data_IF_450351067228
#
_entry.id   IF_450351067228
#
_cell.length_a   1.000
_cell.length_b   1.000
_cell.length_c   1.000
_cell.angle_alpha   90.00
_cell.angle_beta   90.00
_cell.angle_gamma   90.00
#
_symmetry.space_group_name_H-M   'P 1'
#
loop_
_entity.id
_entity.type
_entity.pdbx_description
1 polymer ?
#
# COMPACT_ATOMS: atom_id res chain seq x y z
N UNK A 1 19.36 -2.94 -6.74
CA UNK A 1 17.65 -3.18 -6.78
C UNK A 1 17.82 -4.81 -6.78
N UNK A 2 16.76 -4.82 -5.91
CA UNK A 2 16.41 -6.30 -5.91
C UNK A 2 15.36 -6.90 -7.14
N UNK A 3 15.60 -8.16 -7.41
CA UNK A 3 15.06 -8.46 -8.41
C UNK A 3 13.12 -8.74 -8.14
N UNK A 4 11.86 -8.68 -9.62
CA UNK A 4 11.13 -8.89 -9.08
C UNK A 4 10.69 -9.95 -8.20
N UNK A 5 11.41 -11.10 -8.75
CA UNK A 5 11.51 -12.67 -8.38
C UNK A 5 11.59 -12.93 -6.98
N UNK A 6 12.61 -12.03 -6.35
CA UNK A 6 13.25 -11.91 -4.64
C UNK A 6 12.19 -11.48 -3.83
N UNK A 7 11.33 -10.81 -4.73
CA UNK A 7 10.17 -10.23 -3.86
C UNK A 7 9.44 -10.76 -2.76
N UNK A 8 9.36 -11.45 -1.68
CA UNK A 8 8.48 -12.20 -1.02
C UNK A 8 7.03 -11.96 -0.97
N UNK A 9 6.08 -12.71 -0.91
CA UNK A 9 4.65 -11.76 -0.45
C UNK A 9 4.58 -11.15 0.95
N UNK A 10 5.54 -12.02 1.88
CA UNK A 10 5.46 -11.75 3.28
C UNK A 10 5.84 -10.15 3.35
N UNK A 11 6.87 -9.60 2.64
CA UNK A 11 7.31 -7.98 2.16
C UNK A 11 6.78 -7.34 1.64
N UNK A 12 5.54 -7.50 0.65
CA UNK A 12 4.82 -6.77 0.21
C UNK A 12 3.49 -6.88 1.56
N UNK A 13 2.66 -7.96 2.03
CA UNK A 13 2.31 -7.78 3.05
C UNK A 13 2.46 -7.05 4.09
N UNK A 14 4.08 -6.79 4.92
CA UNK A 14 4.41 -6.10 5.56
C UNK A 14 4.72 -4.35 4.75
N UNK A 15 5.10 -4.17 3.79
CA UNK A 15 5.02 -2.90 3.23
C UNK A 15 3.51 -2.57 3.01
N UNK A 16 2.58 -3.11 2.83
CA UNK A 16 1.30 -2.50 3.03
C UNK A 16 0.52 -2.23 4.30
N UNK A 17 0.81 -2.95 5.19
CA UNK A 17 0.78 -2.57 6.55
C UNK A 17 1.55 -1.38 6.81
N UNK A 18 2.89 -1.31 6.36
CA UNK A 18 3.56 -0.01 6.90
C UNK A 18 3.17 1.33 6.13
N UNK A 19 2.46 0.84 4.70
CA UNK A 19 1.82 2.20 3.73
C UNK A 19 0.25 2.48 4.87
N UNK A 20 -0.43 1.32 4.88
CA UNK A 20 -1.48 1.63 6.04
C UNK A 20 -1.34 2.88 7.04
N UNK A 21 -0.33 1.86 7.90
CA UNK A 21 -0.07 2.71 9.44
C UNK A 21 0.59 4.16 8.61
N UNK A 22 1.07 4.26 8.18
CA UNK A 22 1.76 5.89 7.79
C UNK A 22 0.42 6.66 7.47
N UNK A 23 -0.43 6.54 6.33
CA UNK A 23 -1.34 6.93 5.85
C UNK A 23 -2.44 7.27 7.06
N UNK A 24 -2.53 6.34 7.64
CA UNK A 24 -2.94 6.89 9.78
C UNK A 24 -2.35 7.91 10.23
N UNK A 25 -1.24 7.56 10.62
CA UNK A 25 -0.09 8.52 11.38
C UNK A 25 0.18 9.78 10.90
N UNK A 26 0.54 9.86 9.28
CA UNK A 26 1.25 11.45 8.99
C UNK A 26 0.66 10.74 7.52
N UNK A 27 -0.32 11.21 7.19
CA UNK A 27 -1.70 11.36 5.90
C UNK A 27 -0.64 12.29 4.57
N UNK A 28 -0.11 13.13 5.34
CA UNK A 28 1.17 14.05 4.15
C UNK A 28 1.90 13.62 4.14
N UNK A 29 3.48 12.55 4.52
CA UNK A 29 3.69 11.99 4.43
C UNK A 29 3.24 10.76 3.32
N UNK A 30 2.64 10.27 3.36
CA UNK A 30 1.46 9.08 2.62
C UNK A 30 1.57 9.66 1.16
N UNK A 31 0.83 10.69 0.81
CA UNK A 31 0.99 11.36 -0.25
C UNK A 31 1.83 11.78 -0.76
N UNK A 32 2.96 12.03 -0.45
CA UNK A 32 4.43 13.31 -0.47
C UNK A 32 4.87 12.06 -1.86
N UNK A 33 4.58 10.13 -0.83
CA UNK A 33 5.25 9.20 -1.43
C UNK A 33 4.55 8.82 -2.39
N UNK A 34 3.13 8.80 -2.59
CA UNK A 34 2.10 8.25 -3.34
C UNK A 34 2.41 9.46 -5.14
N UNK A 35 2.47 10.37 -4.28
CA UNK A 35 3.22 11.64 -5.72
C UNK A 35 4.39 10.93 -6.10
N UNK A 36 5.99 11.00 -5.49
CA UNK A 36 6.52 10.69 -6.26
C UNK A 36 6.80 9.28 -6.65
N UNK A 37 5.72 8.23 -6.34
CA UNK A 37 5.66 7.14 -7.37
C UNK A 37 4.84 7.24 -8.26
N UNK A 38 3.67 7.93 -8.34
CA UNK A 38 2.59 8.48 -9.59
C UNK A 38 3.37 9.41 -10.50
N UNK A 39 4.82 9.86 -10.12
CA UNK A 39 5.73 10.80 -11.30
C UNK A 39 6.71 9.29 -12.22
N UNK A 40 6.94 8.64 -11.50
CA UNK A 40 8.08 7.61 -11.97
C UNK A 40 7.27 6.35 -12.63
N UNK A 41 6.05 5.86 -11.94
CA UNK A 41 5.23 4.74 -12.15
C UNK A 41 3.88 4.83 -12.82
N UNK A 42 3.86 5.24 -13.97
CA UNK A 42 2.81 5.28 -14.96
C UNK A 42 1.54 4.89 -14.29
N UNK A 43 1.74 3.12 -14.29
CA UNK A 43 0.61 2.01 -14.21
C UNK A 43 0.08 3.06 -12.84
N UNK A 44 0.79 2.54 -11.52
CA UNK A 44 0.13 3.04 -10.69
C UNK A 44 -0.96 4.59 -10.39
N UNK A 45 -0.29 5.48 -11.14
CA UNK A 45 -1.27 6.68 -11.68
C UNK A 45 -2.29 6.70 -12.09
N UNK A 46 -2.33 5.70 -13.40
CA UNK A 46 -3.68 5.09 -13.90
C UNK A 46 -4.60 4.19 -13.69
N UNK A 47 -4.27 3.86 -12.30
CA UNK A 47 -5.39 3.18 -11.88
C UNK A 47 -5.47 4.11 -10.74
N UNK A 48 -5.30 4.92 -9.97
CA UNK A 48 -5.52 5.86 -9.09
C UNK A 48 -6.44 7.12 -9.55
N UNK A 49 -6.13 7.15 -10.91
CA UNK A 49 -7.32 8.13 -11.91
C UNK A 49 -8.52 6.81 -12.33
N UNK A 50 -8.02 5.80 -12.06
CA UNK A 50 -9.35 4.85 -12.29
C UNK A 50 -10.01 4.81 -11.04
N UNK A 51 -9.74 4.43 -9.94
CA UNK A 51 -10.38 4.22 -9.12
C UNK A 51 -11.42 5.62 -8.69
N UNK A 52 -10.71 7.05 -9.01
CA UNK A 52 -11.33 7.84 -8.82
C UNK A 52 -12.45 8.27 -9.45
N UNK A 53 -12.46 7.81 -10.95
CA UNK A 53 -13.79 7.84 -11.69
C UNK A 53 -14.43 6.63 -11.51
N UNK A 54 -14.12 5.60 -10.96
CA UNK A 54 -14.98 4.53 -10.02
C UNK A 54 -15.98 5.03 -8.62
N UNK A 55 -15.37 5.69 -7.85
CA UNK A 55 -16.02 6.10 -7.17
C UNK A 55 -16.83 7.33 -7.54
N UNK A 56 -16.36 8.35 -8.77
CA UNK A 56 -17.54 9.70 -9.04
C UNK A 56 -18.62 8.66 -9.62
N UNK A 57 -18.61 7.49 -10.30
CA UNK A 57 -19.79 7.10 -10.83
C UNK A 57 -20.43 6.44 -10.12
N UNK A 58 -20.30 6.48 -8.70
CA UNK A 58 -21.16 5.45 -8.04
C UNK A 58 -20.95 4.21 -7.35
N UNK A 59 -19.32 3.59 -8.22
CA UNK A 59 -19.03 2.32 -7.80
C UNK A 59 -19.24 1.55 -6.35
N UNK A 60 -19.93 0.50 -6.40
CA UNK A 60 -20.42 -0.02 -5.51
C UNK A 60 -19.17 -0.21 -4.15
N UNK A 61 -19.23 -0.12 -2.75
CA UNK A 61 -17.97 -0.44 -1.83
C UNK A 61 -17.31 -0.97 -1.53
N UNK A 62 -17.36 -2.79 -2.13
CA UNK A 62 -16.93 -3.60 -2.73
C UNK A 62 -15.68 -3.27 -3.70
N UNK A 63 -16.50 -3.03 -4.81
CA UNK A 63 -15.28 -2.71 -6.00
C UNK A 63 -14.30 -1.85 -5.81
N UNK A 64 -14.71 -0.69 -5.17
CA UNK A 64 -13.73 0.63 -4.63
C UNK A 64 -12.88 -0.48 -3.45
N UNK A 65 -13.42 -0.88 -2.69
CA UNK A 65 -12.32 -2.14 -1.54
C UNK A 65 -11.48 -2.69 -2.35
N UNK A 66 -11.78 -3.48 -3.13
CA UNK A 66 -10.91 -4.44 -4.70
C UNK A 66 -9.92 -3.89 -5.23
N UNK A 67 -10.52 -2.41 -5.61
CA UNK A 67 -9.19 -1.76 -6.70
C UNK A 67 -7.95 -0.79 -5.66
N UNK A 68 -8.68 -0.30 -4.23
CA UNK A 68 -7.61 -0.16 -3.04
C UNK A 68 -6.75 -1.04 -3.29
N UNK A 69 -7.07 -2.35 -2.68
CA UNK A 69 -5.66 -3.34 -2.81
C UNK A 69 -5.11 -3.86 -3.79
N UNK A 70 -5.63 -3.80 -4.71
CA UNK A 70 -4.69 -3.46 -5.79
C UNK A 70 -3.61 -2.34 -6.37
N UNK A 71 -4.37 -1.09 -5.77
CA UNK A 71 -3.12 -0.08 -5.51
C UNK A 71 -2.26 -0.36 -4.80
N UNK A 72 -2.54 -0.81 -3.09
CA UNK A 72 -1.48 -0.98 -2.31
C UNK A 72 -0.70 -1.95 -2.78
N UNK A 73 -1.00 -2.86 -3.74
CA UNK A 73 -0.07 -4.29 -4.28
C UNK A 73 0.70 -3.52 -4.85
N UNK A 74 0.40 -2.56 -5.67
CA UNK A 74 1.35 -2.24 -6.77
C UNK A 74 2.12 -1.18 -6.29
N UNK A 75 1.79 -0.19 -4.85
CA UNK A 75 2.87 0.60 -4.58
C UNK A 75 3.74 -0.02 -3.59
N UNK A 76 2.80 -1.45 -2.79
CA UNK A 76 4.27 -1.88 -2.37
C UNK A 76 5.65 -2.56 -2.65
N UNK A 77 4.81 -3.19 -4.22
CA UNK A 77 5.55 -3.79 -4.77
C UNK A 77 6.56 -2.71 -5.65
N UNK A 78 6.25 -1.30 -5.84
CA UNK A 78 7.18 -0.28 -6.37
C UNK A 78 8.38 -0.03 -4.92
N UNK A 79 7.69 0.07 -4.02
CA UNK A 79 8.69 0.65 -3.23
C UNK A 79 9.73 -0.67 -2.74
N UNK A 80 9.34 -1.81 -2.54
CA UNK A 80 10.24 -3.05 -2.86
C UNK A 80 11.10 -2.89 -3.63
N UNK A 81 10.92 -2.65 -5.18
CA UNK A 81 11.58 -2.89 -6.04
C UNK A 81 12.67 -1.83 -6.62
N UNK A 82 12.36 -0.92 -5.95
CA UNK A 82 13.27 0.46 -6.01
C UNK A 82 13.44 0.52 -4.76
N UNK A 83 13.27 -0.20 -3.31
CA UNK A 83 14.35 0.09 -2.40
C UNK A 83 13.75 1.23 -1.99
N UNK A 84 12.42 1.75 -2.08
CA UNK A 84 12.15 3.45 -1.42
C UNK A 84 12.33 3.16 0.43
N UNK A 85 12.79 4.14 0.73
CA UNK A 85 13.11 3.77 2.61
C UNK A 85 11.48 5.03 2.96
N UNK A 86 10.66 4.17 3.41
CA UNK A 86 9.40 4.42 4.23
C UNK A 86 9.67 4.97 5.31
N UNK A 87 9.06 6.28 5.67
CA UNK A 87 9.27 7.42 6.68
C UNK A 87 8.69 6.09 8.22
N UNK A 88 9.29 6.15 9.51
CA UNK A 88 9.03 5.38 10.38
C UNK A 88 7.72 5.75 10.85
N UNK A 89 6.84 4.62 11.39
CA UNK A 89 5.87 4.66 11.78
C UNK A 89 5.19 3.26 12.89
N UNK A 90 4.66 3.70 13.99
CA UNK A 90 4.27 2.68 15.15
C UNK A 90 3.23 1.74 14.16
N UNK A 91 4.22 0.47 13.91
CA UNK A 91 3.06 -0.68 13.73
C UNK A 91 2.01 -0.71 14.49
N UNK A 92 0.93 -1.17 14.62
CA UNK A 92 -0.15 -1.74 15.66
C UNK A 92 1.03 -2.85 16.57
N UNK A 93 1.31 -3.23 17.38
CA UNK A 93 1.98 -4.35 18.15
C UNK A 93 0.70 -5.39 17.70
N UNK A 94 1.54 -6.95 17.11
CA UNK A 94 0.48 -7.78 16.36
C UNK A 94 0.00 -8.51 18.47
N UNK A 95 -1.29 -8.19 18.50
CA UNK A 95 -1.37 -8.36 19.73
C UNK A 95 -1.27 -10.44 19.64
N UNK A 96 -0.86 -11.04 20.67
CA UNK A 96 -0.62 -12.16 20.58
C UNK A 96 -1.63 -13.23 20.58
N UNK A 97 -2.14 -13.56 19.81
CA UNK A 97 -3.87 -13.96 19.92
C UNK A 97 -3.79 -15.34 21.23
N UNK A 98 -4.18 -14.75 22.05
CA UNK A 98 -4.47 -15.75 23.09
C UNK A 98 -5.03 -16.73 23.01
N UNK A 99 -4.24 -17.90 22.72
CA UNK A 99 -4.96 -19.04 22.56
C UNK A 99 -3.73 -20.27 23.48
N UNK A 100 -3.26 -19.85 23.93
CA UNK A 100 -2.86 -20.98 25.15
C UNK A 100 -4.09 -21.19 26.32
N UNK A 101 -4.92 -22.33 25.64
CA UNK A 101 -5.48 -23.37 26.03
C UNK A 101 -5.98 -23.18 27.76
N UNK A 102 -6.98 -23.55 27.64
CA UNK A 102 -8.24 -24.21 28.42
C UNK A 102 -8.00 -25.06 28.88
#
# INVERSE_FOLDING_TARGET
MAAIEDISLQDVTKTIQHLDALYAQSPQSYEDILRGISEEFRLAREWMMTMSRMAEQGSQEDQLRMADMGVKQLLALWVLYKDINLPQVHLPEETPSDSEQS
#
